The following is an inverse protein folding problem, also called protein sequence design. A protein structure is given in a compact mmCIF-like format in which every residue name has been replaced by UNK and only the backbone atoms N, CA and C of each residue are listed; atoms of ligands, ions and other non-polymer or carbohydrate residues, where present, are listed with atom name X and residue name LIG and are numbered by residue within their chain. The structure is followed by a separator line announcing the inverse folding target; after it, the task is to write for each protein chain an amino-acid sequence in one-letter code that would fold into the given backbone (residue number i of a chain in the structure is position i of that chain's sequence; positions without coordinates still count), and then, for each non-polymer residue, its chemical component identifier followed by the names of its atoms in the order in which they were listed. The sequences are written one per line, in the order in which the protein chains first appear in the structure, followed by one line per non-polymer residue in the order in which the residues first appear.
data_IF_532799473111
#
_entry.id   IF_532799473111
#
_cell.length_a   1.000
_cell.length_b   1.000
_cell.length_c   1.000
_cell.angle_alpha   90.00
_cell.angle_beta   90.00
_cell.angle_gamma   90.00
#
_symmetry.space_group_name_H-M   'P 1'
#
loop_
_entity.id
_entity.type
_entity.pdbx_description
1 polymer ?
#
# COMPACT_ATOMS: atom_id res chain seq x y z
N UNK A 1 52.18 2.96 9.48
CA UNK A 1 51.20 3.72 9.09
C UNK A 1 50.06 3.36 7.99
N UNK A 2 49.37 2.50 8.90
CA UNK A 2 48.32 1.72 8.34
C UNK A 2 47.39 2.20 7.41
N UNK A 3 47.54 1.71 6.41
CA UNK A 3 46.50 2.56 5.31
C UNK A 3 45.28 2.52 5.54
N UNK A 4 44.70 4.08 5.82
CA UNK A 4 42.98 3.95 5.77
C UNK A 4 42.14 3.58 4.46
N UNK A 5 41.83 2.58 4.66
CA UNK A 5 40.69 2.13 3.67
C UNK A 5 40.09 2.78 4.10
N UNK A 6 39.63 3.61 2.24
CA UNK A 6 38.84 4.68 2.19
C UNK A 6 37.46 3.68 2.08
N UNK A 7 36.52 4.68 3.22
CA UNK A 7 34.97 4.24 4.09
C UNK A 7 34.39 3.34 2.10
N UNK A 8 33.52 2.37 2.44
CA UNK A 8 32.87 2.09 1.63
C UNK A 8 31.78 2.36 1.28
N UNK A 9 31.03 2.85 0.29
CA UNK A 9 29.74 3.34 0.17
C UNK A 9 29.27 2.27 0.41
N UNK A 10 27.94 2.48 1.77
CA UNK A 10 26.54 1.69 1.69
C UNK A 10 25.46 2.61 1.24
N UNK A 11 24.35 1.77 1.07
CA UNK A 11 23.02 2.18 0.93
C UNK A 11 21.72 1.45 1.48
N UNK A 12 21.13 2.06 2.08
CA UNK A 12 20.07 1.57 2.89
C UNK A 12 18.81 1.84 2.15
N UNK A 13 18.33 0.80 1.63
CA UNK A 13 16.90 0.70 1.67
C UNK A 13 15.79 0.62 2.26
N UNK A 14 14.88 0.97 2.40
CA UNK A 14 13.62 0.82 3.39
C UNK A 14 12.13 0.68 2.80
N UNK A 15 11.63 -0.23 3.04
CA UNK A 15 9.96 -0.59 2.75
C UNK A 15 9.18 -0.72 3.44
N UNK A 16 8.22 0.50 4.14
CA UNK A 16 7.58 0.79 4.80
C UNK A 16 5.50 0.34 4.37
N UNK A 17 5.78 -0.68 4.65
CA UNK A 17 3.86 -1.63 4.49
C UNK A 17 3.05 -1.32 5.84
N UNK A 18 1.78 -1.67 5.58
CA UNK A 18 1.36 -1.80 6.47
C UNK A 18 0.67 -2.59 7.71
N UNK A 19 2.06 -3.57 7.48
CA UNK A 19 1.79 -4.93 8.32
C UNK A 19 3.37 -4.91 9.26
N UNK A 20 4.25 -4.97 7.90
CA UNK A 20 5.89 -4.26 8.24
C UNK A 20 6.77 -3.71 7.51
N UNK A 21 7.97 -3.33 8.50
CA UNK A 21 8.86 -2.34 7.66
C UNK A 21 10.08 -3.15 7.61
N UNK A 22 10.52 -3.25 6.32
CA UNK A 22 11.99 -4.39 5.82
C UNK A 22 13.09 -3.39 5.26
N UNK A 23 14.18 -3.55 5.82
CA UNK A 23 15.33 -2.96 5.54
C UNK A 23 16.24 -3.80 4.82
N UNK A 24 17.16 -3.26 4.35
CA UNK A 24 18.31 -3.51 3.91
C UNK A 24 19.41 -2.66 3.16
N UNK A 25 20.40 -3.80 3.66
CA UNK A 25 21.77 -2.55 3.72
C UNK A 25 22.83 -3.59 2.22
N UNK A 26 22.87 -2.34 1.22
CA UNK A 26 23.24 -2.96 0.37
C UNK A 26 24.75 -2.24 0.02
N UNK A 27 25.85 -2.80 -0.49
CA UNK A 27 27.43 -2.43 -0.80
C UNK A 27 27.26 -2.47 -2.36
N UNK A 28 27.74 -1.85 -2.98
CA UNK A 28 28.38 -1.70 -3.97
C UNK A 28 29.71 -2.27 -4.33
N UNK A 29 30.60 -2.19 -3.87
CA UNK A 29 32.13 -2.48 -3.48
C UNK A 29 32.47 -4.01 -3.11
N UNK A 30 31.08 -4.75 -2.78
CA UNK A 30 31.28 -6.08 -2.37
C UNK A 30 30.25 -7.13 -2.89
N UNK A 31 30.87 -8.24 -3.40
CA UNK A 31 30.14 -9.13 -3.99
C UNK A 31 30.60 -8.97 -5.98
N UNK A 32 29.92 -9.35 -6.88
CA UNK A 32 30.42 -8.93 -8.10
C UNK A 32 30.53 -7.58 -8.34
N UNK A 33 31.41 -6.89 -9.49
CA UNK A 33 31.67 -6.05 -9.43
C UNK A 33 31.44 -5.93 -11.13
N UNK A 34 31.03 -6.65 -11.64
CA UNK A 34 30.79 -6.76 -13.47
C UNK A 34 29.89 -7.66 -13.59
N UNK A 35 29.11 -7.56 -14.81
CA UNK A 35 27.93 -8.12 -14.84
C UNK A 35 26.58 -8.24 -14.05
N UNK A 36 25.28 -8.46 -14.15
CA UNK A 36 24.49 -8.30 -13.62
C UNK A 36 24.27 -8.91 -11.99
N UNK A 37 23.64 -8.73 -11.19
CA UNK A 37 24.16 -8.65 -9.57
C UNK A 37 25.05 -7.94 -9.32
N UNK A 38 25.50 -6.86 -9.65
CA UNK A 38 26.57 -6.27 -9.09
C UNK A 38 26.33 -5.76 -7.56
N UNK A 39 27.11 -5.68 -6.74
CA UNK A 39 26.48 -5.56 -5.10
C UNK A 39 26.30 -6.84 -4.51
N UNK A 40 26.43 -6.62 -3.39
CA UNK A 40 26.19 -7.65 -2.34
C UNK A 40 25.00 -7.29 -1.10
N UNK A 41 24.14 -7.62 -0.53
CA UNK A 41 23.53 -7.01 0.47
C UNK A 41 24.13 -7.89 1.33
N UNK A 42 24.46 -6.54 2.44
CA UNK A 42 25.11 -7.51 3.94
C UNK A 42 24.40 -7.40 4.50
N UNK A 43 22.80 -7.23 4.91
CA UNK A 43 22.32 -7.32 5.73
C UNK A 43 20.92 -7.02 5.65
N UNK A 44 20.08 -7.56 6.08
CA UNK A 44 18.33 -7.63 6.26
C UNK A 44 17.76 -7.86 7.19
N UNK A 45 16.58 -6.93 7.42
CA UNK A 45 16.01 -7.15 8.69
C UNK A 45 14.53 -7.00 8.15
N UNK A 46 13.22 -7.15 9.54
CA UNK A 46 11.75 -6.78 9.34
C UNK A 46 11.70 -6.53 10.91
N UNK A 47 10.79 -5.71 10.92
CA UNK A 47 9.60 -5.43 11.82
C UNK A 47 8.68 -5.29 11.93
N UNK A 48 7.85 -5.39 12.58
CA UNK A 48 6.90 -4.96 13.10
C UNK A 48 6.44 -3.09 12.56
N UNK A 49 5.45 -2.85 11.49
CA UNK A 49 4.92 -1.45 11.12
C UNK A 49 4.22 -0.97 12.62
N UNK A 50 4.43 0.15 13.12
CA UNK A 50 3.82 0.58 14.31
C UNK A 50 2.90 1.55 13.87
N UNK A 51 1.71 1.36 13.39
CA UNK A 51 0.94 1.94 12.50
C UNK A 51 0.81 3.60 13.60
N UNK A 52 1.03 3.77 14.66
CA UNK A 52 0.33 4.81 15.80
C UNK A 52 1.94 5.60 15.74
N UNK A 53 3.34 4.91 15.65
CA UNK A 53 4.74 5.44 15.60
C UNK A 53 5.30 4.77 15.11
N UNK A 54 5.58 5.65 13.39
CA UNK A 54 6.07 4.72 12.54
C UNK A 54 7.66 4.62 13.17
N UNK A 55 8.15 5.53 13.74
CA UNK A 55 9.42 5.77 14.39
C UNK A 55 10.09 4.39 14.82
N UNK A 56 8.80 3.04 15.24
CA UNK A 56 9.51 2.19 16.39
C UNK A 56 9.39 1.04 15.03
N UNK A 57 9.26 0.56 14.37
CA UNK A 57 8.79 -0.21 12.56
C UNK A 57 10.30 0.28 12.20
N UNK A 58 10.50 1.72 12.05
CA UNK A 58 11.66 1.67 11.17
C UNK A 58 13.11 1.65 11.70
N UNK A 59 13.19 1.96 13.52
CA UNK A 59 13.86 2.12 14.12
C UNK A 59 14.91 0.48 14.22
N UNK A 60 13.85 -0.37 14.49
CA UNK A 60 13.64 -2.04 14.96
C UNK A 60 13.88 -2.56 13.64
N UNK A 61 13.81 -2.18 12.07
CA UNK A 61 14.60 -2.58 11.31
C UNK A 61 15.15 -2.30 10.81
N UNK A 62 15.62 -0.68 11.12
CA UNK A 62 17.31 -0.55 10.51
C UNK A 62 18.38 -0.84 11.31
N UNK A 63 18.00 -0.67 12.51
CA UNK A 63 19.05 -1.00 13.96
C UNK A 63 19.62 -2.33 13.80
N UNK A 64 18.52 -3.76 13.85
CA UNK A 64 18.62 -4.88 13.30
C UNK A 64 19.33 -5.15 12.01
N UNK A 65 19.20 -4.41 11.08
CA UNK A 65 20.07 -4.29 9.61
C UNK A 65 21.88 -3.92 10.29
N UNK A 66 21.77 -2.50 10.67
CA UNK A 66 23.20 -1.93 11.46
C UNK A 66 24.03 -3.25 11.83
N UNK A 67 23.46 -3.71 13.17
CA UNK A 67 24.13 -4.67 13.87
C UNK A 67 24.29 -5.81 13.69
N UNK A 68 23.47 -6.45 12.41
CA UNK A 68 23.97 -7.78 11.73
C UNK A 68 25.52 -7.63 10.96
N UNK A 69 25.20 -6.25 10.41
CA UNK A 69 26.24 -5.88 9.17
C UNK A 69 27.59 -5.66 9.98
N UNK A 70 27.55 -5.09 11.77
CA UNK A 70 28.53 -4.63 12.02
C UNK A 70 29.19 -3.18 11.31
N UNK A 71 28.50 -2.32 10.31
CA UNK A 71 29.07 -1.24 9.95
C UNK A 71 29.00 -0.07 10.60
N UNK A 72 29.54 1.07 10.38
CA UNK A 72 29.66 2.53 10.84
C UNK A 72 28.44 2.59 10.33
N UNK A 73 26.90 3.43 10.47
CA UNK A 73 26.78 4.41 9.85
C UNK A 73 26.69 5.29 8.77
N UNK A 74 27.87 6.17 9.18
CA UNK A 74 28.40 7.28 8.87
C UNK A 74 29.23 7.21 7.58
N UNK A 75 28.98 5.46 7.15
CA UNK A 75 29.49 4.58 5.58
C UNK A 75 28.32 4.73 4.57
N UNK A 76 27.36 4.74 5.31
CA UNK A 76 25.65 5.38 4.29
C UNK A 76 25.59 6.64 3.77
N UNK A 77 25.35 6.37 2.26
CA UNK A 77 25.52 7.35 1.44
C UNK A 77 24.03 7.81 1.01
N UNK A 78 23.45 7.05 1.04
CA UNK A 78 22.13 7.19 0.66
C UNK A 78 21.17 6.66 1.56
N UNK A 79 19.89 7.09 1.58
CA UNK A 79 18.46 6.40 2.02
C UNK A 79 17.87 6.29 1.06
N UNK A 80 16.93 4.91 0.54
CA UNK A 80 15.75 5.07 -0.45
C UNK A 80 14.77 4.54 0.51
N UNK A 81 13.91 5.13 0.20
CA UNK A 81 12.43 4.73 1.12
C UNK A 81 11.08 4.73 0.14
N UNK A 82 10.60 3.01 0.22
CA UNK A 82 9.74 3.04 -0.47
C UNK A 82 8.22 2.45 0.39
N UNK A 83 7.34 3.10 0.21
CA UNK A 83 6.09 2.70 1.07
C UNK A 83 5.04 1.98 0.24
N UNK A 84 4.10 0.87 0.70
CA UNK A 84 2.79 0.56 0.45
C UNK A 84 1.58 1.28 0.95
N UNK A 85 2.14 2.30 2.35
CA UNK A 85 1.15 2.86 2.90
C UNK A 85 0.28 3.82 2.05
N UNK A 86 0.65 5.08 0.89
CA UNK A 86 0.20 5.19 0.44
C UNK A 86 -0.99 4.50 -0.77
N UNK A 87 -0.79 3.69 -1.23
CA UNK A 87 -1.36 2.76 -2.02
C UNK A 87 -2.78 2.26 -1.31
N UNK A 88 -2.06 1.43 -0.12
CA UNK A 88 -3.49 1.05 1.00
C UNK A 88 -4.37 2.10 1.25
N UNK A 89 -3.89 2.96 1.78
CA UNK A 89 -4.87 4.38 2.13
C UNK A 89 -5.76 4.74 1.19
N UNK A 90 -5.12 4.94 0.19
CA UNK A 90 -6.83 4.79 -0.77
C UNK A 90 -7.64 3.88 -0.92
N UNK A 91 -6.46 2.44 -1.23
CA UNK A 91 -7.96 1.20 -1.14
C UNK A 91 -8.33 0.73 -0.25
N UNK A 92 -8.13 1.29 1.20
CA UNK A 92 -9.21 1.22 2.56
C UNK A 92 -9.65 2.35 2.70
N UNK A 93 -9.70 3.68 1.94
CA UNK A 93 -10.54 5.16 1.57
C UNK A 93 -10.02 5.88 3.17
N UNK A 94 -8.90 5.13 3.63
CA UNK A 94 -8.08 5.95 4.73
C UNK A 94 -7.38 6.80 4.49
N UNK A 95 -7.16 8.29 5.24
CA UNK A 95 -6.54 9.50 5.11
C UNK A 95 -7.18 10.62 5.53
N UNK A 96 -6.97 11.89 5.78
CA UNK A 96 -6.66 12.87 6.29
C UNK A 96 -8.31 13.16 5.53
N UNK A 97 -9.10 14.17 6.63
CA UNK A 97 -10.15 14.51 5.77
C UNK A 97 -9.83 15.90 5.62
N UNK A 98 -10.35 15.96 4.34
CA UNK A 98 -9.65 17.57 3.35
C UNK A 98 -11.10 17.76 2.98
N UNK A 99 -10.77 19.60 2.81
CA UNK A 99 -11.38 20.19 2.34
C UNK A 99 -11.41 20.69 0.55
N UNK A 100 -12.39 20.52 -0.20
CA UNK A 100 -11.95 20.47 -1.54
C UNK A 100 -12.74 21.64 -2.34
N UNK A 101 -12.01 22.78 -2.99
CA UNK A 101 -12.23 23.82 -3.13
C UNK A 101 -12.11 24.27 -5.04
N UNK A 102 -13.24 24.06 -5.38
CA UNK A 102 -13.56 24.18 -6.97
C UNK A 102 -13.97 25.63 -7.38
N UNK A 103 -13.05 25.81 -8.14
CA UNK A 103 -12.72 27.58 -8.61
C UNK A 103 -13.34 27.16 -10.35
N UNK A 104 -14.57 27.94 -10.47
CA UNK A 104 -14.86 27.75 -12.04
C UNK A 104 -15.98 26.89 -11.91
N UNK A 105 -15.91 25.58 -11.54
CA UNK A 105 -16.29 24.25 -11.61
C UNK A 105 -18.39 24.05 -11.27
N UNK A 106 -19.10 23.94 -11.32
CA UNK A 106 -20.81 23.32 -11.43
C UNK A 106 -20.52 21.87 -10.47
N UNK A 107 -21.82 22.19 -9.71
CA UNK A 107 -21.73 21.01 -9.19
C UNK A 107 -22.12 19.64 -9.88
N UNK A 108 -22.39 19.85 -11.17
CA UNK A 108 -22.46 18.92 -11.98
C UNK A 108 -21.15 17.87 -12.19
N UNK A 109 -20.57 18.70 -12.20
CA UNK A 109 -18.52 18.38 -12.05
C UNK A 109 -18.51 17.40 -11.14
N UNK A 110 -19.21 17.39 -10.02
CA UNK A 110 -18.55 16.11 -9.15
C UNK A 110 -18.80 14.69 -9.50
N UNK A 111 -20.30 14.56 -10.04
CA UNK A 111 -20.79 13.62 -10.49
C UNK A 111 -19.62 12.78 -11.82
N UNK A 112 -18.49 13.22 -12.30
CA UNK A 112 -17.79 12.33 -12.89
C UNK A 112 -16.52 12.28 -12.53
N UNK A 113 -15.88 11.45 -13.50
CA UNK A 113 -14.32 10.74 -13.17
C UNK A 113 -14.50 10.06 -11.90
N UNK A 114 -15.50 9.82 -10.87
CA UNK A 114 -15.79 9.02 -9.97
C UNK A 114 -15.70 10.22 -8.45
N UNK A 115 -15.75 11.64 -8.78
CA UNK A 115 -14.67 12.34 -7.74
C UNK A 115 -15.69 12.64 -6.73
N UNK A 116 -17.28 12.30 -6.82
CA UNK A 116 -18.33 12.42 -5.56
C UNK A 116 -17.82 11.00 -4.72
N UNK A 117 -18.06 10.06 -5.20
CA UNK A 117 -17.55 8.82 -4.56
C UNK A 117 -16.30 9.05 -3.62
N UNK A 118 -15.03 9.79 -4.58
CA UNK A 118 -14.21 10.09 -3.71
C UNK A 118 -14.21 10.80 -2.67
N UNK A 119 -15.02 11.90 -2.83
CA UNK A 119 -15.11 13.05 -2.09
C UNK A 119 -15.66 12.30 -0.68
N UNK A 120 -17.30 11.69 -0.61
CA UNK A 120 -17.72 10.70 0.18
C UNK A 120 -18.39 12.33 0.93
N UNK A 121 -18.14 12.28 2.56
CA UNK A 121 -18.26 13.11 3.54
C UNK A 121 -17.70 14.08 3.87
N UNK A 122 -16.33 14.44 2.71
CA UNK A 122 -15.81 15.77 2.93
C UNK A 122 -15.68 16.83 2.13
N UNK A 123 -15.86 18.24 2.76
CA UNK A 123 -15.91 19.27 2.63
C UNK A 123 -15.91 19.68 1.08
N UNK A 124 -17.14 20.26 0.68
CA UNK A 124 -16.53 21.29 -0.76
C UNK A 124 -17.26 22.64 -0.72
N UNK A 125 -16.25 23.23 -1.42
CA UNK A 125 -16.70 24.59 -1.92
C UNK A 125 -16.61 25.20 -3.01
N UNK A 126 -17.35 25.98 -3.63
CA UNK A 126 -17.30 26.07 -4.95
C UNK A 126 -17.27 27.52 -4.96
N UNK A 127 -16.29 28.27 -5.71
CA UNK A 127 -15.91 29.33 -5.82
C UNK A 127 -16.03 29.93 -7.40
N UNK A 128 -16.50 30.92 -7.27
CA UNK A 128 -16.82 31.80 -8.96
C UNK A 128 -15.09 32.22 -9.11
N UNK A 129 -14.83 32.03 -10.72
CA UNK A 129 -13.59 32.41 -11.30
C UNK A 129 -13.30 31.24 -12.37
N UNK A 130 -12.33 30.63 -11.97
CA UNK A 130 -11.31 30.09 -13.50
C UNK A 130 -11.01 30.33 -14.22
N UNK A 131 -10.54 29.95 -15.58
CA UNK A 131 -9.92 30.62 -16.55
C UNK A 131 -11.01 29.77 -18.03
N UNK A 132 -10.84 30.54 -19.08
CA UNK A 132 -11.65 30.19 -20.51
C UNK A 132 -10.14 28.98 -21.05
N UNK A 133 -10.66 28.62 -22.58
CA UNK A 133 -9.42 27.76 -22.81
C UNK A 133 -8.14 27.97 -23.38
N UNK A 134 -8.54 29.97 -23.80
CA UNK A 134 -6.90 30.21 -23.48
C UNK A 134 -6.28 30.44 -22.61
N UNK A 135 -6.77 30.37 -21.56
CA UNK A 135 -6.25 31.04 -19.87
C UNK A 135 -6.22 32.53 -19.40
N UNK A 136 -7.40 32.92 -20.10
CA UNK A 136 -8.19 34.10 -19.67
C UNK A 136 -8.87 33.87 -18.55
N UNK A 137 -8.60 35.03 -17.57
CA UNK A 137 -8.99 34.41 -15.82
C UNK A 137 -10.48 35.46 -15.82
N UNK A 138 -11.53 34.63 -15.87
CA UNK A 138 -12.65 35.02 -15.13
C UNK A 138 -12.88 36.18 -13.29
N UNK A 139 -13.33 36.64 -13.22
CA UNK A 139 -13.15 37.50 -11.90
C UNK A 139 -13.49 36.88 -10.91
N UNK A 140 -12.58 36.09 -9.92
CA UNK A 140 -12.68 35.46 -9.31
C UNK A 140 -13.26 36.07 -7.77
N UNK A 141 -13.72 35.07 -6.75
CA UNK A 141 -14.68 35.51 -5.59
C UNK A 141 -14.18 34.34 -4.63
N UNK A 142 -13.80 35.07 -3.69
CA UNK A 142 -13.23 33.75 -2.86
C UNK A 142 -14.15 34.18 -1.45
N UNK A 143 -14.73 35.19 -1.51
CA UNK A 143 -15.72 35.20 0.07
C UNK A 143 -16.01 34.45 0.63
N UNK A 144 -16.68 33.38 -0.05
CA UNK A 144 -17.54 32.24 -0.01
C UNK A 144 -16.78 31.48 0.48
N UNK A 145 -15.24 30.97 0.38
CA UNK A 145 -14.26 30.88 0.83
C UNK A 145 -14.05 30.98 2.08
N UNK A 146 -13.66 32.03 2.38
CA UNK A 146 -13.41 32.87 3.50
C UNK A 146 -13.79 32.44 4.61
N UNK A 147 -15.66 32.88 4.26
CA UNK A 147 -16.41 32.57 5.34
C UNK A 147 -16.15 30.95 5.75
N UNK A 148 -15.87 30.37 4.78
CA UNK A 148 -15.94 28.46 5.73
C UNK A 148 -14.43 28.19 6.25
N UNK A 149 -13.68 29.32 6.04
CA UNK A 149 -12.12 29.08 6.27
C UNK A 149 -12.40 28.74 8.27
N UNK A 150 -12.93 29.50 8.74
CA UNK A 150 -12.57 29.03 10.19
C UNK A 150 -12.88 27.80 10.90
N UNK A 151 -14.26 27.35 10.33
CA UNK A 151 -15.05 25.81 9.93
C UNK A 151 -13.84 25.06 9.87
N UNK A 152 -14.05 24.95 8.59
CA UNK A 152 -13.07 23.88 7.59
C UNK A 152 -11.96 23.97 8.61
N UNK A 153 -11.10 24.95 8.95
CA UNK A 153 -9.47 24.95 9.61
C UNK A 153 -9.52 24.10 10.85
N UNK A 154 -10.60 24.08 11.43
CA UNK A 154 -10.78 23.62 12.68
C UNK A 154 -11.17 21.61 12.38
N UNK A 155 -11.62 21.44 11.60
CA UNK A 155 -12.39 20.25 11.02
C UNK A 155 -11.86 19.36 10.06
N UNK A 156 -10.67 19.86 8.96
CA UNK A 156 -9.98 18.98 8.09
C UNK A 156 -8.44 18.97 8.11
N UNK A 157 -7.71 18.53 7.76
CA UNK A 157 -6.27 18.08 7.75
C UNK A 157 -6.08 18.79 6.68
N UNK A 158 -6.35 19.48 5.78
CA UNK A 158 -5.76 20.11 4.54
C UNK A 158 -6.82 20.57 3.61
N UNK A 159 -6.30 21.22 2.22
CA UNK A 159 -7.29 21.73 1.36
C UNK A 159 -7.17 21.25 -0.15
N UNK A 160 -7.58 20.32 -0.94
CA UNK A 160 -7.53 20.41 -2.55
C UNK A 160 -8.03 21.51 -2.85
N UNK A 161 -7.20 21.99 -4.18
CA UNK A 161 -7.48 23.57 -4.57
C UNK A 161 -7.58 23.05 -6.53
N UNK A 162 -8.60 23.23 -6.86
CA UNK A 162 -8.82 23.17 -8.52
C UNK A 162 -9.80 24.08 -9.01
N UNK A 163 -8.68 24.79 -10.07
CA UNK A 163 -9.43 25.87 -10.64
C UNK A 163 -9.85 25.13 -11.95
N UNK A 164 -10.75 25.71 -13.11
CA UNK A 164 -10.61 25.56 -14.06
C UNK A 164 -9.64 25.96 -15.16
N UNK A 165 -9.20 24.93 -16.27
CA UNK A 165 -8.17 25.28 -16.78
C UNK A 165 -6.72 26.22 -16.25
N UNK A 166 -7.11 25.54 -14.86
CA UNK A 166 -5.57 26.22 -13.73
C UNK A 166 -4.18 25.82 -15.02
N UNK A 167 -4.05 24.71 -15.59
CA UNK A 167 -2.89 24.05 -15.99
C UNK A 167 -2.39 25.19 -17.04
N UNK A 168 -3.07 25.92 -17.89
CA UNK A 168 -3.14 27.46 -18.53
C UNK A 168 -2.70 28.41 -17.83
N UNK A 169 -3.05 28.93 -16.69
CA UNK A 169 -3.24 29.71 -15.83
C UNK A 169 -3.74 29.33 -14.60
N UNK A 170 -2.27 29.12 -13.42
CA UNK A 170 -2.70 29.44 -12.46
C UNK A 170 -3.06 30.06 -11.08
N UNK A 171 -3.17 31.49 -11.31
CA UNK A 171 -3.72 32.44 -10.50
C UNK A 171 -4.60 31.85 -9.35
N UNK A 172 -6.01 31.56 -9.91
CA UNK A 172 -6.75 31.94 -9.10
C UNK A 172 -6.96 30.61 -7.56
N UNK A 173 -5.65 29.28 -8.59
CA UNK A 173 -5.36 28.41 -7.46
C UNK A 173 -4.13 28.81 -6.35
N UNK A 174 -3.05 29.98 -6.86
CA UNK A 174 -2.38 30.06 -6.57
C UNK A 174 -3.05 30.99 -5.34
N UNK A 175 -3.86 32.28 -5.67
CA UNK A 175 -4.92 32.77 -5.07
C UNK A 175 -5.45 32.32 -3.69
N UNK A 176 -6.39 31.09 -3.95
CA UNK A 176 -7.03 30.22 -3.13
C UNK A 176 -6.03 29.59 -1.57
N UNK A 177 -4.94 29.40 -2.55
CA UNK A 177 -3.86 28.54 -1.55
C UNK A 177 -3.46 29.66 -0.52
N UNK A 178 -2.78 30.70 -1.21
CA UNK A 178 -1.91 31.95 -0.07
C UNK A 178 -3.53 32.12 0.92
N UNK A 179 -4.71 32.50 0.62
CA UNK A 179 -5.72 32.87 1.52
C UNK A 179 -5.98 31.40 2.75
N UNK A 180 -6.15 30.27 1.97
CA UNK A 180 -6.10 29.13 3.00
C UNK A 180 -4.93 29.26 3.89
N UNK A 181 -3.74 29.53 3.42
CA UNK A 181 -2.66 29.33 4.03
C UNK A 181 -2.57 30.28 5.10
N UNK A 182 -2.68 31.36 4.69
CA UNK A 182 -3.05 32.86 5.96
C UNK A 182 -3.63 32.72 7.02
N UNK A 183 -4.60 31.98 6.59
CA UNK A 183 -5.93 31.89 7.81
C UNK A 183 -6.35 30.50 8.86
N UNK A 184 -5.58 29.85 8.19
CA UNK A 184 -5.24 28.27 8.69
C UNK A 184 -4.33 27.47 9.17
N UNK A 185 -3.26 28.26 8.41
CA UNK A 185 -1.40 27.20 8.22
C UNK A 185 -1.92 25.68 8.02
N UNK A 186 -2.92 25.59 7.23
CA UNK A 186 -3.02 23.80 7.33
C UNK A 186 -2.10 24.01 5.70
N UNK A 187 -2.23 22.52 5.76
CA UNK A 187 -1.06 21.94 3.74
C UNK A 187 -2.12 22.11 2.95
N UNK A 188 -2.04 22.77 1.81
CA UNK A 188 -2.68 23.02 0.29
C UNK A 188 -2.27 22.35 -0.61
N UNK A 189 -2.95 21.72 -1.43
CA UNK A 189 -2.54 21.08 -2.59
C UNK A 189 -3.25 21.42 -3.76
N UNK A 190 -2.21 22.39 -4.09
CA UNK A 190 -2.51 23.04 -5.95
C UNK A 190 -2.72 21.73 -7.01
N UNK A 191 -3.87 22.03 -7.80
CA UNK A 191 -3.88 21.18 -8.66
C UNK A 191 -2.84 21.13 -10.31
N UNK A 192 -2.59 22.39 -10.39
CA UNK A 192 -1.87 22.82 -11.37
C UNK A 192 -0.39 22.29 -10.90
N UNK A 193 -0.20 22.08 -9.43
CA UNK A 193 1.17 21.51 -9.26
C UNK A 193 1.43 19.75 -9.88
N UNK A 194 0.20 19.06 -9.40
CA UNK A 194 0.16 17.73 -9.93
C UNK A 194 0.38 17.96 -11.27
N UNK A 195 -0.48 18.45 -12.00
CA UNK A 195 -0.80 17.76 -13.30
C UNK A 195 -0.76 18.92 -14.88
N UNK A 196 -0.31 18.91 -15.34
CA UNK A 196 -0.67 19.63 -16.68
C UNK A 196 -1.48 19.10 -17.76
N UNK A 197 -1.86 18.19 -17.35
CA UNK A 197 -3.44 17.43 -18.41
C UNK A 197 -4.47 18.05 -18.29
N UNK A 198 -4.71 18.41 -19.28
CA UNK A 198 -6.66 18.62 -19.04
C UNK A 198 -7.45 18.04 -18.47
N UNK A 199 -8.87 17.84 -18.15
CA UNK A 199 -9.74 16.94 -17.49
C UNK A 199 -9.89 17.22 -16.25
N UNK A 200 -10.73 18.33 -15.82
CA UNK A 200 -10.93 19.34 -14.44
C UNK A 200 -11.23 18.35 -13.25
N UNK A 201 -12.49 17.69 -13.97
CA UNK A 201 -12.56 16.66 -12.48
C UNK A 201 -11.98 15.52 -12.31
N UNK A 202 -11.33 14.38 -13.13
CA UNK A 202 -10.44 13.51 -12.95
C UNK A 202 -9.02 14.94 -12.05
N UNK A 203 -8.42 15.87 -12.49
CA UNK A 203 -7.79 16.48 -11.90
C UNK A 203 -7.93 17.05 -10.61
N UNK A 204 -8.87 17.56 -9.87
CA UNK A 204 -9.64 17.40 -9.26
C UNK A 204 -9.63 15.93 -8.17
N UNK A 205 -10.19 15.12 -8.29
CA UNK A 205 -9.86 14.10 -7.56
C UNK A 205 -8.42 13.33 -7.67
N UNK A 206 -7.92 13.73 -8.42
CA UNK A 206 -6.26 13.49 -8.08
C UNK A 206 -5.37 14.22 -6.61
N UNK A 207 -6.18 15.73 -6.89
CA UNK A 207 -5.78 16.96 -5.93
C UNK A 207 -6.86 16.45 -4.67
N UNK A 208 -7.33 15.97 -4.44
CA UNK A 208 -8.32 15.65 -3.41
C UNK A 208 -7.26 14.00 -2.85
N UNK A 209 -6.97 13.61 -3.53
CA UNK A 209 -6.91 12.10 -3.27
C UNK A 209 -4.87 12.38 -2.63
N UNK A 210 -4.37 13.32 -3.27
CA UNK A 210 -3.02 13.67 -2.52
C UNK A 210 -2.82 14.22 -1.40
N UNK A 211 -3.98 15.59 -1.29
CA UNK A 211 -4.35 16.15 0.34
C UNK A 211 -4.41 15.03 0.99
N UNK A 212 -5.69 13.68 1.11
CA UNK A 212 -5.32 13.13 1.72
C UNK A 212 -4.30 12.35 2.38
N UNK A 213 -3.41 12.01 1.76
CA UNK A 213 -2.05 11.39 1.63
C UNK A 213 -0.88 12.21 2.66
N UNK A 214 -0.79 13.35 2.22
CA UNK A 214 0.45 14.47 2.75
C UNK A 214 0.33 14.06 4.07
N UNK A 215 -0.69 14.08 5.24
CA UNK A 215 0.19 14.03 6.50
C UNK A 215 0.24 12.69 7.07
N UNK A 216 -0.17 11.76 6.74
CA UNK A 216 0.40 9.95 6.35
C UNK A 216 2.03 10.31 6.17
N UNK A 217 2.59 10.33 4.78
CA UNK A 217 3.51 10.68 3.93
C UNK A 217 4.49 11.95 5.12
N UNK A 218 4.22 12.74 5.62
CA UNK A 218 4.82 13.77 6.38
C UNK A 218 5.47 13.23 7.38
N UNK A 219 4.52 12.26 8.30
CA UNK A 219 5.02 11.32 9.55
C UNK A 219 6.03 10.09 9.23
N UNK A 220 5.80 9.92 8.10
CA UNK A 220 6.78 8.57 7.70
C UNK A 220 8.11 9.55 7.49
N UNK A 221 7.98 10.12 6.48
CA UNK A 221 9.36 11.20 6.21
C UNK A 221 9.75 11.68 7.43
N UNK A 222 9.07 11.75 8.46
CA UNK A 222 9.86 13.05 9.59
C UNK A 222 10.53 11.65 10.22
N UNK A 223 9.67 10.79 10.57
CA UNK A 223 10.02 9.55 11.33
C UNK A 223 11.07 8.80 11.04
N UNK A 224 11.38 8.61 9.99
CA UNK A 224 12.95 8.44 8.65
C UNK A 224 14.20 9.16 9.53
N UNK A 225 13.54 10.40 9.03
CA UNK A 225 14.57 11.80 9.22
C UNK A 225 14.70 12.03 10.75
N UNK A 226 14.07 11.51 11.91
CA UNK A 226 14.11 12.23 12.91
C UNK A 226 15.06 10.65 13.60
N UNK A 227 15.03 9.57 12.98
CA UNK A 227 15.86 7.96 13.05
C UNK A 227 17.31 7.99 12.80
N UNK A 228 17.00 8.59 11.20
CA UNK A 228 18.97 8.99 10.73
C UNK A 228 19.56 10.11 11.27
N UNK A 229 19.09 11.25 12.14
CA UNK A 229 19.59 12.42 12.65
C UNK A 229 19.97 11.39 14.22
N UNK A 230 19.07 10.79 14.56
CA UNK A 230 19.49 10.08 16.06
C UNK A 230 21.32 9.18 15.73
N UNK A 231 20.61 8.37 14.47
CA UNK A 231 22.03 7.58 14.35
C UNK A 231 23.25 8.08 13.55
N UNK A 232 23.23 10.11 13.39
CA UNK A 232 24.08 10.37 12.53
C UNK A 232 24.24 9.86 11.35
N UNK A 233 23.76 9.28 10.62
CA UNK A 233 23.60 8.99 9.26
C UNK A 233 23.49 10.77 8.66
N UNK A 234 24.21 10.81 7.95
CA UNK A 234 24.15 12.00 7.00
C UNK A 234 23.70 11.91 5.86
N UNK A 235 23.23 10.66 5.17
CA UNK A 235 22.87 10.54 3.84
C UNK A 235 21.36 11.22 3.61
N UNK A 236 21.45 11.35 2.64
CA UNK A 236 19.92 12.04 1.47
C UNK A 236 19.15 10.88 1.67
N UNK A 237 18.29 11.12 2.13
CA UNK A 237 16.47 10.72 2.22
C UNK A 237 16.26 10.93 0.94
N UNK A 238 15.79 9.52 0.09
CA UNK A 238 14.94 9.78 -1.17
C UNK A 238 13.98 8.46 -0.93
N UNK A 239 12.78 8.87 -1.78
CA UNK A 239 11.81 8.48 -2.04
C UNK A 239 11.48 7.29 -3.13
N UNK A 240 10.88 6.71 -3.12
CA UNK A 240 10.70 6.24 -4.58
C UNK A 240 9.02 6.21 -5.43
N UNK A 241 9.04 6.16 -6.25
CA UNK A 241 8.15 7.13 -6.81
C UNK A 241 7.35 5.76 -7.63
N UNK A 242 5.93 5.84 -8.07
CA UNK A 242 5.55 4.66 -8.60
C UNK A 242 5.92 4.05 -10.28
N UNK A 243 6.88 5.17 -10.44
CA UNK A 243 7.47 4.66 -11.76
C UNK A 243 9.16 4.10 -11.52
N UNK A 244 9.56 4.14 -10.17
CA UNK A 244 10.72 3.76 -10.13
C UNK A 244 11.88 4.56 -9.97
N UNK A 245 11.55 6.27 -10.01
CA UNK A 245 12.52 7.16 -9.76
C UNK A 245 12.84 7.67 -8.10
N UNK A 246 13.95 8.12 -8.17
CA UNK A 246 13.92 8.59 -6.53
C UNK A 246 13.71 9.98 -6.87
N UNK A 247 12.96 10.66 -5.72
CA UNK A 247 12.99 11.98 -5.44
C UNK A 247 12.89 12.49 -4.07
N UNK A 248 13.28 13.36 -3.79
CA UNK A 248 13.73 14.11 -2.47
C UNK A 248 12.57 14.16 -1.63
N UNK A 249 12.80 13.82 -0.38
CA UNK A 249 11.69 13.79 1.09
C UNK A 249 10.64 14.97 0.73
N UNK A 250 11.31 16.00 0.51
CA UNK A 250 10.61 17.56 0.33
C UNK A 250 9.55 16.89 -0.71
N UNK A 251 10.16 16.81 -1.95
CA UNK A 251 8.94 16.38 -2.98
C UNK A 251 7.77 15.58 -2.71
N UNK A 252 8.36 14.43 -2.10
CA UNK A 252 7.45 13.07 -1.98
C UNK A 252 6.41 13.97 -0.70
N UNK A 253 6.83 14.87 0.15
CA UNK A 253 5.73 15.90 1.05
C UNK A 253 4.90 16.07 0.56
N UNK A 254 5.37 16.99 -0.44
CA UNK A 254 3.84 17.53 -1.62
C UNK A 254 3.10 16.62 -2.73
N UNK A 255 4.01 16.34 -2.98
CA UNK A 255 3.14 15.06 -3.48
C UNK A 255 3.26 13.40 -3.14
N UNK A 256 2.54 13.09 -2.24
CA UNK A 256 2.70 12.03 -1.73
C UNK A 256 1.79 10.82 -2.77
N UNK A 257 0.60 11.32 -3.17
CA UNK A 257 0.48 10.45 -4.75
C UNK A 257 1.40 9.85 -6.20
N UNK A 258 2.20 10.73 -6.02
CA UNK A 258 3.50 10.18 -6.94
C UNK A 258 4.11 8.99 -6.21
N UNK A 259 3.98 8.58 -5.05
CA UNK A 259 4.47 7.78 -4.32
C UNK A 259 3.67 5.98 -4.54
N UNK A 260 2.30 6.28 -4.49
CA UNK A 260 1.73 5.26 -5.24
C UNK A 260 2.12 3.52 -6.21
N UNK A 261 2.00 2.70 -6.09
CA UNK A 261 2.54 1.94 -6.09
C UNK A 261 4.55 1.39 -6.49
N UNK A 262 5.18 2.52 -5.81
CA UNK A 262 6.36 2.40 -4.98
C UNK A 262 6.85 0.94 -5.04
N UNK A 263 6.31 0.18 -4.10
CA UNK A 263 6.37 -1.07 -3.84
C UNK A 263 7.24 -2.04 -5.04
N UNK A 264 6.09 -1.91 -6.10
CA UNK A 264 5.85 -2.77 -7.04
C UNK A 264 6.97 -1.85 -8.36
N UNK A 265 7.15 -0.98 -8.31
CA UNK A 265 8.03 -0.21 -8.98
C UNK A 265 9.49 -0.42 -8.56
N UNK A 266 9.56 -0.70 -7.32
CA UNK A 266 10.63 -1.09 -7.06
C UNK A 266 11.73 -2.01 -7.05
N UNK A 267 10.51 -3.44 -6.93
CA UNK A 267 10.53 -4.75 -7.39
C UNK A 267 10.98 -4.62 -9.11
N UNK A 268 10.46 -3.76 -10.06
CA UNK A 268 10.93 -3.86 -11.27
C UNK A 268 12.44 -3.04 -11.57
N UNK A 269 12.71 -2.16 -10.90
CA UNK A 269 14.01 -1.95 -10.83
C UNK A 269 15.26 -3.14 -10.18
N UNK A 270 14.81 -3.64 -9.16
CA UNK A 270 15.40 -4.70 -8.72
C UNK A 270 15.95 -5.80 -9.21
N UNK A 271 14.82 -5.87 -10.19
CA UNK A 271 15.08 -7.23 -10.67
C UNK A 271 15.89 -7.28 -12.50
N UNK A 272 15.17 -5.82 -12.64
CA UNK A 272 16.48 -5.43 -13.93
C UNK A 272 18.15 -5.40 -13.26
N UNK A 273 18.65 -4.87 -11.90
CA UNK A 273 19.60 -5.04 -11.75
C UNK A 273 20.37 -6.41 -11.55
N UNK A 274 19.35 -7.20 -10.59
CA UNK A 274 19.92 -8.83 -10.45
C UNK A 274 19.67 -9.63 -12.01
N UNK A 275 19.28 -9.25 -13.21
CA UNK A 275 18.65 -9.96 -14.03
C UNK A 275 19.92 -9.49 -15.00
N UNK A 276 19.83 -8.17 -15.11
CA UNK A 276 20.81 -7.48 -16.59
C UNK A 276 19.59 -7.65 -17.73
N UNK A 277 18.70 -8.20 -17.78
CA UNK A 277 17.59 -8.13 -18.47
C UNK A 277 16.32 -6.35 -19.04
N UNK A 278 16.78 -6.34 -19.86
CA UNK A 278 16.16 -4.72 -20.21
C UNK A 278 14.88 -4.99 -20.82
N UNK A 279 14.32 -5.98 -21.10
CA UNK A 279 13.09 -6.38 -21.76
C UNK A 279 12.72 -7.45 -20.60
N UNK A 280 11.38 -7.70 -19.50
CA UNK A 280 11.30 -8.84 -19.26
C UNK A 280 9.95 -8.82 -18.65
N UNK A 281 8.75 -9.60 -18.25
CA UNK A 281 7.90 -9.80 -16.99
C UNK A 281 7.89 -9.74 -16.19
N UNK A 282 7.98 -8.95 -14.82
CA UNK A 282 8.18 -9.45 -13.42
C UNK A 282 7.22 -9.55 -12.88
N UNK A 283 6.52 -10.71 -12.51
CA UNK A 283 6.09 -11.29 -11.42
C UNK A 283 6.01 -11.29 -10.00
N UNK A 284 5.38 -10.63 -9.53
CA UNK A 284 5.78 -10.22 -7.32
C UNK A 284 4.39 -10.96 -7.38
N UNK A 285 4.78 -12.23 -6.36
CA UNK A 285 3.82 -13.17 -6.11
C UNK A 285 3.75 -12.62 -4.60
N UNK A 286 2.46 -12.29 -3.63
CA UNK A 286 2.75 -12.09 -2.02
C UNK A 286 1.92 -13.19 -1.58
N UNK A 287 0.97 -13.03 -0.46
CA UNK A 287 0.40 -14.42 0.02
C UNK A 287 -0.99 -13.88 -0.39
N UNK A 288 -1.46 -12.74 -1.31
CA UNK A 288 -2.89 -12.95 -1.20
C UNK A 288 -3.16 -12.16 -2.88
N UNK A 289 -2.09 -11.73 -3.66
CA UNK A 289 -2.28 -10.75 -4.53
C UNK A 289 -0.56 -11.07 -5.70
N UNK A 290 -0.51 -11.71 -6.72
CA UNK A 290 -0.02 -11.27 -7.78
C UNK A 290 -0.24 -10.60 -8.60
N UNK A 291 0.72 -9.30 -8.44
CA UNK A 291 1.23 -8.11 -9.64
C UNK A 291 2.00 -8.50 -10.65
N UNK A 292 1.77 -8.05 -11.93
CA UNK A 292 2.41 -8.73 -12.97
C UNK A 292 2.82 -7.00 -13.09
N UNK A 293 3.78 -6.51 -13.75
CA UNK A 293 4.41 -5.50 -14.93
C UNK A 293 5.35 -6.10 -15.33
N UNK A 294 5.73 -5.11 -16.67
CA UNK A 294 7.03 -5.26 -18.00
C UNK A 294 7.76 -4.20 -18.17
N UNK A 295 8.37 -5.20 -17.44
CA UNK A 295 9.82 -4.01 -18.18
C UNK A 295 10.29 -3.56 -19.55
N UNK A 296 10.45 -2.20 -20.30
CA UNK A 296 10.78 -2.17 -21.74
C UNK A 296 11.87 -1.37 -21.32
N UNK A 297 12.47 -1.58 -22.36
CA UNK A 297 13.96 -0.88 -22.44
C UNK A 297 14.92 -0.42 -21.24
N UNK A 298 14.71 -1.44 -20.62
CA UNK A 298 15.13 -1.27 -18.69
C UNK A 298 14.63 -0.62 -18.13
N UNK A 299 13.30 -0.24 -18.27
CA UNK A 299 12.63 0.95 -17.21
C UNK A 299 10.73 0.51 -17.27
N UNK A 300 10.36 0.83 -15.96
CA UNK A 300 9.23 0.14 -15.71
C UNK A 300 8.44 0.69 -17.04
N UNK A 301 7.46 0.00 -17.04
CA UNK A 301 5.91 0.48 -18.71
C UNK A 301 5.03 1.18 -17.72
N UNK A 302 4.94 2.14 -18.47
CA UNK A 302 4.02 3.14 -17.50
C UNK A 302 2.71 3.29 -17.92
N UNK A 303 1.65 3.60 -17.04
CA UNK A 303 0.22 3.96 -17.92
C UNK A 303 0.36 5.23 -18.33
N UNK A 304 -0.03 5.68 -19.23
CA UNK A 304 -0.08 6.90 -19.61
C UNK A 304 -1.30 7.87 -19.58
N UNK A 305 -2.42 6.74 -19.13
CA UNK A 305 -3.80 7.13 -19.03
C UNK A 305 -4.54 7.66 -17.41
N UNK A 306 -2.63 7.07 -16.93
CA UNK A 306 -2.70 7.30 -14.72
C UNK A 306 -3.22 5.88 -14.44
N UNK A 307 -2.47 5.63 -12.98
CA UNK A 307 -2.67 4.94 -11.87
C UNK A 307 -4.29 5.01 -11.87
N UNK A 308 -4.86 3.33 -11.93
CA UNK A 308 -6.50 3.24 -10.88
C UNK A 308 -5.59 2.67 -9.60
N UNK A 309 -5.87 3.10 -8.50
CA UNK A 309 -5.97 2.71 -7.13
C UNK A 309 -7.25 3.05 -6.59
N UNK A 310 -7.64 2.13 -5.72
CA UNK A 310 -8.87 2.17 -4.65
C UNK A 310 -10.21 2.15 -5.94
N UNK A 311 -9.83 2.07 -7.25
CA UNK A 311 -11.62 2.20 -8.09
C UNK A 311 -11.41 3.00 -8.59
N UNK A 312 -10.20 4.79 -8.54
CA UNK A 312 -9.78 5.70 -8.84
C UNK A 312 -9.29 6.00 -9.77
N UNK A 313 -9.73 6.62 -10.85
CA UNK A 313 -8.52 6.86 -12.19
C UNK A 313 -7.56 8.08 -11.76
N UNK A 314 -6.21 8.06 -11.71
CA UNK A 314 -5.67 9.40 -11.07
C UNK A 314 -5.34 9.67 -12.39
N UNK A 315 -4.36 11.06 -11.96
CA UNK A 315 -3.83 11.58 -13.22
C UNK A 315 -2.23 11.47 -13.09
N UNK A 316 -1.37 10.51 -12.36
CA UNK A 316 -0.36 10.17 -11.77
C UNK A 316 -0.21 8.70 -12.74
N UNK A 317 0.96 8.89 -13.62
CA UNK A 317 1.85 8.24 -14.51
C UNK A 317 2.58 6.92 -13.19
N UNK A 318 2.13 6.24 -13.22
CA UNK A 318 2.80 4.79 -12.51
C UNK A 318 3.32 3.48 -13.78
N UNK A 319 3.49 2.67 -12.66
CA UNK A 319 3.57 1.35 -13.62
C UNK A 319 2.70 0.48 -13.92
N UNK A 320 2.50 0.44 -15.08
CA UNK A 320 1.09 -0.15 -15.17
C UNK A 320 1.51 -1.57 -15.05
N UNK A 321 0.76 -2.09 -14.32
CA UNK A 321 0.58 -3.29 -13.52
C UNK A 321 -0.84 -3.70 -13.58
N UNK A 322 -1.11 -5.57 -13.62
CA UNK A 322 -1.83 -6.45 -13.22
C UNK A 322 -1.72 -7.01 -12.18
N UNK A 323 -3.12 -6.67 -11.58
CA UNK A 323 -3.11 -7.48 -10.18
C UNK A 323 -4.07 -8.58 -10.22
N UNK A 324 -3.84 -9.88 -10.06
CA UNK A 324 -4.63 -11.10 -9.74
C UNK A 324 -4.74 -11.28 -8.28
N UNK A 325 -6.64 -11.46 -7.86
CA UNK A 325 -5.82 -12.34 -6.63
C UNK A 325 -5.81 -13.67 -6.25
N UNK A 326 -4.71 -14.29 -6.59
CA UNK A 326 -4.03 -15.38 -6.59
C UNK A 326 -2.62 -14.45 -5.99
N UNK A 327 -1.87 -15.75 -4.91
CA UNK A 327 -1.38 -15.48 -3.76
C UNK A 327 -0.88 -16.85 -3.36
N UNK A 328 0.26 -16.82 -2.17
CA UNK A 328 0.65 -17.78 -1.70
C UNK A 328 -0.31 -18.30 -0.80
N UNK A 329 -1.71 -17.76 0.04
CA UNK A 329 -2.07 -18.11 0.43
C UNK A 329 -4.18 -18.45 -0.62
N UNK A 330 -3.72 -18.71 -1.59
CA UNK A 330 -4.99 -18.85 -2.35
C UNK A 330 -5.04 -20.45 -2.21
N UNK A 331 -6.71 -20.60 -1.91
CA UNK A 331 -6.87 -21.97 -1.94
C UNK A 331 -7.13 -22.97 -2.87
N UNK A 332 -6.64 -23.83 -2.85
CA UNK A 332 -6.74 -25.04 -3.73
C UNK A 332 -7.72 -26.32 -3.65
N UNK A 333 -8.77 -25.92 -4.75
CA UNK A 333 -9.72 -26.78 -4.52
C UNK A 333 -9.85 -27.58 -5.93
N UNK A 334 -10.43 -28.80 -5.69
CA UNK A 334 -10.52 -29.62 -6.47
C UNK A 334 -12.30 -29.46 -7.35
N UNK A 335 -12.16 -29.55 -8.54
CA UNK A 335 -13.57 -29.45 -9.48
C UNK A 335 -14.22 -30.77 -9.22
N UNK A 336 -14.66 -31.62 -8.57
CA UNK A 336 -15.37 -33.10 -8.30
C UNK A 336 -16.46 -32.75 -9.10
N UNK A 337 -17.37 -33.96 -9.47
CA UNK A 337 -18.38 -34.36 -10.20
C UNK A 337 -18.52 -33.93 -11.41
N UNK A 338 -17.41 -33.57 -12.52
CA UNK A 338 -17.29 -33.16 -13.50
C UNK A 338 -16.58 -34.70 -14.47
N UNK A 339 -16.72 -34.89 -15.62
CA UNK A 339 -15.95 -36.02 -16.45
C UNK A 339 -14.49 -35.42 -16.40
N UNK A 340 -13.91 -34.49 -16.32
CA UNK A 340 -12.46 -34.36 -16.25
C UNK A 340 -11.77 -33.37 -15.21
N UNK A 341 -12.05 -33.83 -14.22
CA UNK A 341 -11.52 -32.72 -12.87
C UNK A 341 -10.20 -32.08 -13.14
N UNK A 342 -10.59 -30.42 -12.28
CA UNK A 342 -9.56 -29.90 -12.51
C UNK A 342 -8.70 -29.60 -10.80
N UNK A 343 -7.73 -28.93 -10.68
CA UNK A 343 -7.30 -27.92 -9.79
C UNK A 343 -7.96 -26.81 -10.01
N UNK A 344 -8.31 -25.92 -9.14
CA UNK A 344 -8.95 -24.75 -9.36
C UNK A 344 -7.97 -23.90 -8.08
N UNK A 345 -7.36 -22.73 -8.41
CA UNK A 345 -6.81 -22.12 -7.16
C UNK A 345 -7.42 -21.02 -6.81
N UNK A 346 -7.96 -20.38 -5.83
CA UNK A 346 -8.53 -18.90 -5.39
C UNK A 346 -9.90 -19.04 -6.10
N UNK A 347 -10.50 -18.06 -5.20
CA UNK A 347 -10.43 -16.98 -5.30
C UNK A 347 -9.97 -16.60 -3.82
N UNK A 348 -10.55 -17.25 -3.37
CA UNK A 348 -10.86 -17.67 -1.11
C UNK A 348 -9.75 -17.69 -0.62
N UNK A 349 -8.97 -17.56 0.04
CA UNK A 349 -7.62 -17.97 1.04
C UNK A 349 -8.11 -18.67 2.02
N UNK A 350 -6.85 -19.40 2.59
CA UNK A 350 -6.87 -20.29 3.58
C UNK A 350 -5.26 -19.66 4.39
N UNK A 351 -5.44 -20.33 5.47
CA UNK A 351 -4.02 -20.34 6.73
C UNK A 351 -3.14 -21.68 5.58
N UNK A 352 -1.91 -20.84 5.65
CA UNK A 352 -1.19 -22.07 4.65
C UNK A 352 -0.78 -23.31 5.70
N UNK A 353 -1.31 -24.42 5.34
CA UNK A 353 -0.87 -25.91 6.12
C UNK A 353 0.07 -25.81 6.75
N UNK A 354 1.53 -25.14 5.85
CA UNK A 354 2.31 -25.40 6.72
C UNK A 354 2.60 -24.87 7.89
N UNK A 355 2.18 -23.15 7.47
CA UNK A 355 2.40 -22.31 8.86
C UNK A 355 1.38 -22.83 10.22
N UNK A 356 -0.10 -23.72 9.49
CA UNK A 356 -0.55 -24.23 10.61
C UNK A 356 0.17 -25.20 11.54
N UNK A 357 0.90 -25.98 10.93
CA UNK A 357 2.00 -27.00 11.13
C UNK A 357 3.05 -26.43 12.07
N UNK A 358 4.01 -25.55 11.94
CA UNK A 358 4.44 -24.91 12.74
C UNK A 358 4.03 -23.95 13.82
N UNK A 359 2.70 -23.78 14.29
CA UNK A 359 2.47 -22.61 14.77
C UNK A 359 1.83 -23.41 15.63
N UNK A 360 1.17 -24.88 15.55
CA UNK A 360 0.24 -25.76 16.00
C UNK A 360 0.96 -27.09 16.83
N UNK A 361 1.66 -27.65 15.79
CA UNK A 361 2.87 -28.66 15.65
C UNK A 361 1.86 -30.04 15.43
N UNK A 362 1.84 -30.31 17.09
CA UNK A 362 1.49 -31.63 17.20
C UNK A 362 -0.12 -31.94 17.07
N UNK A 363 -1.08 -30.82 17.33
CA UNK A 363 -2.43 -30.55 16.91
C UNK A 363 -2.62 -30.70 15.63
N UNK A 364 -1.97 -30.50 14.81
CA UNK A 364 -1.92 -30.72 13.04
C UNK A 364 -1.60 -31.80 12.81
N UNK A 365 -0.41 -31.82 13.04
CA UNK A 365 0.07 -33.45 12.41
C UNK A 365 0.20 -34.78 12.71
N UNK A 366 -0.69 -34.72 14.00
CA UNK A 366 -1.12 -36.13 14.56
C UNK A 366 -2.88 -36.38 13.64
N UNK A 367 -3.42 -35.63 12.93
CA UNK A 367 -4.15 -35.39 12.48
C UNK A 367 -4.17 -35.95 10.79
N UNK A 368 -3.14 -34.91 10.43
CA UNK A 368 -2.41 -35.61 8.99
C UNK A 368 -2.04 -36.78 9.32
N UNK A 369 -1.66 -37.17 10.41
CA UNK A 369 -0.83 -38.70 10.01
C UNK A 369 -2.00 -39.64 9.62
N UNK A 370 -3.23 -39.04 11.00
CA UNK A 370 -4.32 -40.29 10.97
C UNK A 370 -5.00 -40.22 9.23
N UNK A 371 -5.34 -38.96 8.95
CA UNK A 371 -6.00 -38.74 7.50
C UNK A 371 -5.16 -39.21 6.15
N UNK A 372 -3.71 -39.21 6.21
CA UNK A 372 -2.83 -40.52 5.70
C UNK A 372 -2.65 -41.65 5.25
N UNK A 373 -3.05 -42.38 6.82
CA UNK A 373 -3.51 -43.81 7.18
C UNK A 373 -4.49 -44.02 6.80
N UNK A 374 -5.83 -43.34 6.71
CA UNK A 374 -7.00 -43.96 6.03
C UNK A 374 -7.18 -45.11 5.12
N UNK A 375 -7.65 -45.44 4.77
CA UNK A 375 -7.80 -46.44 3.42
C UNK A 375 -8.33 -45.54 2.62
N UNK A 376 -9.13 -44.65 2.74
CA UNK A 376 -9.80 -44.03 1.83
C UNK A 376 -9.66 -42.35 2.07
N UNK A 377 -9.27 -41.51 1.02
CA UNK A 377 -8.88 -40.17 0.91
C UNK A 377 -10.46 -39.35 1.26
N UNK A 378 -10.51 -38.64 2.45
CA UNK A 378 -11.71 -37.62 2.47
C UNK A 378 -11.55 -36.50 1.71
N UNK A 379 -12.65 -35.59 1.51
CA UNK A 379 -12.59 -34.59 0.58
C UNK A 379 -12.47 -33.14 1.79
N UNK A 380 -12.12 -33.66 3.09
CA UNK A 380 -11.71 -32.15 4.14
C UNK A 380 -10.66 -32.78 4.50
N UNK A 381 -10.06 -33.60 4.31
CA UNK A 381 -8.46 -34.14 4.54
C UNK A 381 -8.00 -32.71 4.58
N UNK A 382 -6.70 -32.31 5.52
CA UNK A 382 -5.45 -31.47 5.70
C UNK A 382 -6.09 -30.59 5.41
N UNK A 383 -7.68 -30.23 5.72
CA UNK A 383 -8.41 -28.36 6.09
C UNK A 383 -8.08 -28.56 8.00
N UNK A 384 -8.40 -27.48 8.57
CA UNK A 384 -7.93 -27.21 9.78
C UNK A 384 -9.25 -26.24 10.04
N UNK A 385 -10.21 -25.95 11.25
CA UNK A 385 -10.47 -24.63 11.34
C UNK A 385 -10.07 -23.92 13.05
N UNK A 386 -9.78 -23.13 12.71
CA UNK A 386 -9.64 -22.26 14.24
C UNK A 386 -9.88 -21.36 14.06
N UNK A 387 -9.93 -20.44 15.32
CA UNK A 387 -10.57 -19.11 16.08
C UNK A 387 -9.65 -18.02 15.69
N UNK A 388 -9.98 -17.35 14.66
CA UNK A 388 -9.36 -15.54 14.88
C UNK A 388 -8.58 -15.02 15.77
N UNK A 389 -9.45 -15.32 17.38
CA UNK A 389 -9.20 -14.42 18.24
C UNK A 389 -9.65 -13.31 18.58
N UNK A 390 -10.44 -12.68 17.82
CA UNK A 390 -11.48 -11.51 17.51
C UNK A 390 -12.17 -11.70 18.99
N UNK A 391 -12.38 -9.82 19.56
CA UNK A 391 -13.41 -9.89 20.53
C UNK A 391 -14.78 -10.67 20.39
N UNK A 392 -15.62 -11.28 21.59
CA UNK A 392 -16.78 -11.79 21.46
C UNK A 392 -17.72 -11.08 21.01
N UNK A 393 -17.72 -9.42 21.43
CA UNK A 393 -19.12 -8.50 20.49
C UNK A 393 -19.07 -8.80 19.10
N UNK A 394 -18.20 -9.62 18.28
CA UNK A 394 -17.81 -9.88 16.76
C UNK A 394 -18.70 -11.08 16.63
N UNK A 395 -19.08 -11.83 17.44
CA UNK A 395 -19.95 -12.72 17.20
C UNK A 395 -21.19 -12.81 18.07
N UNK A 396 -21.30 -11.74 17.77
CA UNK A 396 -22.91 -11.55 18.46
C UNK A 396 -23.82 -11.48 16.79
N UNK A 397 -25.44 -11.66 17.16
CA UNK A 397 -25.83 -12.11 16.52
C UNK A 397 -25.48 -13.44 15.04
N UNK A 398 -25.11 -14.68 15.99
CA UNK A 398 -25.13 -15.70 15.50
C UNK A 398 -26.01 -16.38 15.12
N UNK A 399 -26.87 -17.08 14.02
CA UNK A 399 -28.05 -18.50 14.40
C UNK A 399 -27.21 -19.46 15.15
N UNK A 400 -28.37 -19.87 16.12
CA UNK A 400 -28.20 -20.97 17.12
C UNK A 400 -27.46 -22.06 16.16
N UNK A 401 -27.02 -22.24 14.95
CA UNK A 401 -26.56 -23.18 14.38
C UNK A 401 -24.58 -22.66 14.11
N UNK A 402 -24.51 -21.36 13.98
CA UNK A 402 -23.24 -20.82 14.22
C UNK A 402 -22.69 -20.92 15.20
N UNK A 403 -23.27 -20.44 16.14
CA UNK A 403 -22.83 -20.23 17.12
C UNK A 403 -22.54 -21.53 17.89
N UNK A 404 -23.36 -22.82 17.95
CA UNK A 404 -22.80 -23.93 18.41
C UNK A 404 -21.46 -24.55 17.70
N UNK A 405 -21.31 -24.34 16.21
CA UNK A 405 -20.55 -24.26 15.73
C UNK A 405 -18.79 -23.66 15.72
N UNK A 406 -19.42 -22.63 15.76
CA UNK A 406 -18.26 -21.50 16.25
C UNK A 406 -17.92 -21.45 18.05
N UNK A 407 -18.53 -22.44 18.82
CA UNK A 407 -17.86 -22.85 20.53
C UNK A 407 -17.39 -23.62 20.32
N UNK A 408 -17.52 -24.76 19.51
CA UNK A 408 -16.43 -25.81 19.13
C UNK A 408 -15.19 -25.66 18.24
N UNK A 409 -14.87 -24.60 18.37
CA UNK A 409 -13.77 -24.08 17.48
C UNK A 409 -13.53 -22.94 18.28
N UNK A 410 -12.34 -23.38 19.12
CA UNK A 410 -11.14 -23.09 19.87
C UNK A 410 -10.32 -22.59 19.10
N UNK A 411 -8.82 -21.86 20.32
CA UNK A 411 -7.53 -21.02 19.56
C UNK A 411 -6.75 -22.62 18.87
N UNK A 412 -6.91 -24.07 18.98
CA UNK A 412 -6.46 -24.64 19.14
C UNK A 412 -6.88 -25.59 17.58
N UNK A 413 -6.31 -25.74 16.53
CA UNK A 413 -7.17 -26.20 14.84
C UNK A 413 -7.34 -27.46 15.16
N UNK A 414 -9.13 -27.49 14.72
CA UNK A 414 -9.91 -28.59 14.39
C UNK A 414 -9.81 -29.34 12.69
N UNK A 415 -9.80 -30.85 12.95
CA UNK A 415 -9.34 -31.40 11.51
C UNK A 415 -11.15 -31.01 10.98
N UNK A 416 -11.14 -30.42 9.96
CA UNK A 416 -12.73 -30.16 9.71
C UNK A 416 -13.79 -31.44 9.28
N UNK A 417 -13.16 -32.77 9.08
CA UNK A 417 -13.59 -33.97 8.91
C UNK A 417 -14.03 -34.26 9.90
N UNK A 418 -13.90 -34.07 11.00
CA UNK A 418 -14.10 -34.42 12.26
C UNK A 418 -15.41 -33.21 13.24
N UNK A 419 -14.70 -31.90 12.51
CA UNK A 419 -15.90 -31.20 12.72
C UNK A 419 -17.25 -31.24 12.39
N UNK A 420 -17.17 -31.73 10.83
CA UNK A 420 -18.48 -31.17 10.56
C UNK A 420 -18.84 -32.73 10.06
N UNK A 421 -20.35 -33.26 10.45
CA UNK A 421 -20.68 -34.35 10.15
C UNK A 421 -22.13 -34.26 9.01
N UNK A 422 -21.78 -33.11 8.31
CA UNK A 422 -23.00 -32.64 7.28
C UNK A 422 -22.54 -31.51 6.11
N UNK A 423 -23.00 -31.73 5.05
CA UNK A 423 -22.79 -30.41 3.91
C UNK A 423 -23.29 -29.12 4.32
N UNK A 424 -24.54 -29.31 5.49
CA UNK A 424 -25.20 -28.30 5.79
C UNK A 424 -24.21 -27.41 7.08
N UNK A 425 -22.98 -28.14 7.78
CA UNK A 425 -22.13 -27.78 8.69
C UNK A 425 -21.03 -26.92 7.94
N UNK A 426 -20.54 -27.44 6.78
CA UNK A 426 -19.79 -26.61 5.93
C UNK A 426 -20.03 -25.54 5.42
N UNK A 427 -21.35 -25.05 5.07
CA UNK A 427 -21.88 -23.67 4.76
C UNK A 427 -22.23 -22.94 5.46
N UNK A 428 -22.34 -23.48 7.11
CA UNK A 428 -21.85 -22.98 8.33
C UNK A 428 -20.64 -21.77 8.87
N UNK A 429 -19.38 -23.20 8.39
CA UNK A 429 -18.27 -22.85 8.84
C UNK A 429 -18.03 -21.68 7.58
N UNK A 430 -18.59 -21.74 6.76
CA UNK A 430 -17.94 -20.88 5.42
C UNK A 430 -18.88 -19.64 5.87
N UNK A 431 -19.91 -19.38 6.54
CA UNK A 431 -20.21 -17.96 6.81
C UNK A 431 -19.72 -17.75 7.78
N UNK A 432 -19.12 -17.99 8.54
CA UNK A 432 -18.07 -18.39 10.00
C UNK A 432 -16.93 -17.35 9.41
N UNK A 433 -16.64 -18.25 8.38
CA UNK A 433 -15.18 -17.46 8.07
C UNK A 433 -15.43 -16.00 7.30
N UNK A 434 -16.28 -15.84 6.49
CA UNK A 434 -16.50 -15.09 5.60
C UNK A 434 -17.19 -13.74 6.56
N UNK A 435 -17.31 -14.02 8.12
CA UNK A 435 -17.46 -13.05 8.92
C UNK A 435 -16.22 -12.53 9.48
N UNK A 436 -14.93 -13.48 9.67
CA UNK A 436 -13.73 -13.40 10.13
C UNK A 436 -13.78 -14.09 11.42
N UNK A 437 -14.21 -14.22 12.10
CA UNK A 437 -14.86 -15.32 13.15
C UNK A 437 -13.86 -16.45 13.11
N UNK A 438 -13.75 -17.60 12.27
CA UNK A 438 -12.81 -18.54 12.04
C UNK A 438 -11.97 -18.66 10.93
N UNK A 439 -10.42 -18.81 10.90
CA UNK A 439 -9.58 -19.38 9.85
C UNK A 439 -9.77 -20.82 9.25
N UNK A 440 -9.39 -21.08 8.24
CA UNK A 440 -9.75 -22.20 7.68
C UNK A 440 -8.30 -22.43 7.28
N UNK A 441 -7.11 -23.79 7.83
CA UNK A 441 -6.15 -23.91 7.10
C UNK A 441 -5.83 -25.09 6.09
N UNK A 442 -5.63 -24.84 5.08
CA UNK A 442 -5.37 -26.35 3.97
C UNK A 442 -4.57 -25.63 3.64
N UNK A 443 -4.36 -26.59 2.00
CA UNK A 443 -3.50 -26.72 0.93
C UNK A 443 -3.33 -25.18 -0.03
N UNK A 444 -2.16 -24.26 -0.09
CA UNK A 444 -2.62 -23.18 -0.82
C UNK A 444 -1.54 -22.86 -1.84
#
# INVERSE_FOLDING_TARGET
MTAKTKPKPLFLGIDTGGTYTDAVLWSETEGPQEGPNKGKVLAKAKALTTRHDLAVGISGAVDAVLQKAGTDPAHIKLVSMSTTLATNALVEGQGGRVALVMIGFSEGDLARDGLKAALGTDPVVFCPGGHDVHGNAARLDLSGLEAALPELGASVSGFAVCAYFATRNPAHEIAARELIREKTGLPVTSSHELSAKLGGPRRALTTLLNARLISMIDRLVAATEGFLGERNIAAPLMVVRGDGALVSAAFARQRPIETILSGPAASLVGARHMTGLDNAVVSDIGGTTTDVAVLDGGRPRLDPEGATVGGFRTMVEAVAMRTFGLGGDSEVTLEDGVLNPKILLGPRRLVPLALAGMAHGTAVTSELERQLRAPNPGRMDGRFAVRTGVPDRLAAGLTGAEAKLYELIGAVPLAVDRLLTSNAQNATLNRLVSRGLVHVAGFT
#
